data_IF_486754218955
#
_entry.id   IF_486754218955
#
_cell.length_a   1.000
_cell.length_b   1.000
_cell.length_c   1.000
_cell.angle_alpha   90.00
_cell.angle_beta   90.00
_cell.angle_gamma   90.00
#
_symmetry.space_group_name_H-M   'P 1'
#
loop_
_entity.id
_entity.type
_entity.pdbx_description
1 polymer ?
#
# COMPACT_ATOMS: atom_id res chain seq x y z
N UNK A 1 0.29 3.73 14.85
CA UNK A 1 0.52 3.24 14.09
C UNK A 1 -1.29 2.94 13.45
N UNK A 2 -1.72 2.72 14.32
CA UNK A 2 -3.46 1.64 13.94
C UNK A 2 -4.08 2.61 13.25
N UNK A 3 -3.95 4.40 13.61
CA UNK A 3 -4.87 5.07 12.96
C UNK A 3 -4.64 5.02 11.45
N UNK A 4 -3.17 5.25 11.11
CA UNK A 4 -3.06 5.19 9.99
C UNK A 4 -3.10 3.99 8.82
N UNK A 5 -2.68 2.56 9.56
CA UNK A 5 -3.89 1.50 8.93
C UNK A 5 -4.82 1.39 8.29
N UNK A 6 -5.56 2.31 9.68
CA UNK A 6 -7.05 2.18 9.10
C UNK A 6 -7.31 3.27 8.22
N UNK A 7 -6.78 4.37 7.75
CA UNK A 7 -6.88 5.31 7.26
C UNK A 7 -6.47 4.53 5.69
N UNK A 8 -5.39 4.16 5.34
CA UNK A 8 -5.04 3.54 4.38
C UNK A 8 -5.83 2.58 3.85
N UNK A 9 -6.48 1.86 4.94
CA UNK A 9 -7.36 0.42 4.16
C UNK A 9 -8.79 0.97 4.14
N UNK A 10 -9.20 2.49 4.17
CA UNK A 10 -10.39 2.68 4.14
C UNK A 10 -10.12 3.72 2.59
N UNK A 11 -8.65 4.34 2.50
CA UNK A 11 -8.80 4.90 1.00
C UNK A 11 -8.34 3.66 0.16
N UNK A 12 -7.92 2.43 0.35
CA UNK A 12 -7.90 1.20 -0.84
C UNK A 12 -9.26 0.88 -1.33
N UNK A 13 -10.23 0.77 -0.53
CA UNK A 13 -11.20 0.56 -1.01
C UNK A 13 -12.05 1.31 -1.64
N UNK A 14 -11.56 2.50 -1.78
CA UNK A 14 -11.99 3.86 -2.66
C UNK A 14 -11.55 3.75 -4.14
N UNK A 15 -9.99 3.50 -4.11
CA UNK A 15 -9.12 3.82 -5.16
C UNK A 15 -9.76 2.84 -6.13
N UNK A 16 -9.12 3.71 -7.65
CA UNK A 16 -9.56 2.64 -8.73
C UNK A 16 -8.29 2.95 -10.00
N UNK A 17 -7.16 3.35 -9.04
CA UNK A 17 -5.65 3.39 -9.52
C UNK A 17 -4.87 3.52 -8.79
N UNK A 18 -3.55 2.63 -8.79
CA UNK A 18 -2.59 2.73 -7.70
C UNK A 18 -2.05 4.21 -7.01
N UNK A 19 -1.75 5.12 -8.25
CA UNK A 19 -1.55 6.08 -7.98
C UNK A 19 -2.18 7.18 -6.95
N UNK A 20 -3.75 6.99 -7.07
CA UNK A 20 -4.18 7.74 -6.10
C UNK A 20 -3.87 7.25 -4.21
N UNK A 21 -2.96 6.50 -4.50
CA UNK A 21 -2.44 6.27 -2.89
C UNK A 21 -1.30 7.26 -2.84
N UNK A 22 -0.68 8.15 -3.27
CA UNK A 22 0.41 8.41 -3.77
C UNK A 22 0.10 9.67 -3.27
N UNK A 23 -0.16 9.84 -1.53
CA UNK A 23 -0.65 11.01 -0.54
C UNK A 23 1.09 11.43 -0.21
N UNK A 24 1.11 12.71 0.70
CA UNK A 24 2.08 13.21 1.55
C UNK A 24 2.10 12.04 2.95
N UNK A 25 3.36 11.89 2.74
CA UNK A 25 3.84 10.96 3.63
C UNK A 25 3.81 8.98 3.55
N UNK A 26 2.84 8.84 2.45
CA UNK A 26 2.54 7.65 1.98
C UNK A 26 3.69 6.82 1.06
N UNK A 27 4.50 7.80 0.31
CA UNK A 27 5.59 6.91 -0.06
C UNK A 27 5.51 6.02 -1.34
N UNK A 28 4.47 6.00 -2.27
CA UNK A 28 3.96 5.22 -2.74
C UNK A 28 4.87 4.45 -3.84
N UNK A 29 5.31 3.39 -3.60
CA UNK A 29 6.25 2.62 -4.19
C UNK A 29 5.55 1.65 -5.12
N UNK A 30 6.71 1.36 -6.50
CA UNK A 30 6.21 -0.43 -6.81
C UNK A 30 7.67 -1.01 -6.26
N UNK A 31 6.93 -3.04 -6.04
CA UNK A 31 8.39 -3.25 -5.56
C UNK A 31 8.72 -4.27 -6.62
N UNK A 32 9.83 -4.56 -5.94
CA UNK A 32 11.00 -5.58 -7.07
C UNK A 32 11.22 -6.65 -6.32
N UNK A 33 11.90 -7.66 -6.82
CA UNK A 33 12.38 -8.86 -6.71
C UNK A 33 10.93 -9.82 -5.80
N UNK A 34 11.49 -10.18 -4.85
CA UNK A 34 10.21 -11.48 -4.36
C UNK A 34 9.08 -10.98 -4.74
N UNK A 35 8.85 -9.25 -4.38
CA UNK A 35 7.56 -9.02 -3.99
C UNK A 35 6.95 -7.88 -5.01
N UNK A 36 7.88 -8.47 -6.65
CA UNK A 36 7.32 -7.83 -7.61
C UNK A 36 5.74 -7.80 -8.31
N UNK A 37 5.44 -7.05 -8.09
CA UNK A 37 3.89 -6.74 -8.72
C UNK A 37 2.81 -6.23 -7.76
N UNK A 38 3.34 -5.76 -6.40
CA UNK A 38 2.99 -5.48 -5.31
C UNK A 38 3.79 -3.89 -5.79
N UNK A 39 2.49 -3.45 -4.83
CA UNK A 39 2.51 -1.57 -4.48
C UNK A 39 2.68 -1.78 -2.87
N UNK A 40 3.86 -0.46 -2.49
CA UNK A 40 3.81 -0.25 -0.97
C UNK A 40 3.41 1.26 -0.50
N UNK A 41 3.01 1.11 0.60
CA UNK A 41 2.32 2.41 1.07
C UNK A 41 3.23 2.70 2.31
N UNK A 42 4.11 3.26 2.84
CA UNK A 42 4.62 3.66 4.68
C UNK A 42 3.93 3.69 5.30
N UNK A 43 3.31 3.05 6.83
CA UNK A 43 3.07 3.31 7.68
C UNK A 43 3.85 4.04 8.65
N UNK A 44 4.85 3.78 9.15
CA UNK A 44 5.74 4.50 9.98
C UNK A 44 6.85 3.58 10.26
N UNK A 45 8.14 4.04 10.12
CA UNK A 45 9.51 2.97 10.28
C UNK A 45 9.63 2.31 8.63
N UNK A 46 9.52 0.92 9.21
CA UNK A 46 9.86 -0.03 8.28
C UNK A 46 8.38 -0.70 8.37
N UNK A 47 6.83 -0.10 8.52
CA UNK A 47 6.41 -0.75 8.62
C UNK A 47 5.17 -0.33 7.25
N UNK A 48 5.57 -1.30 6.27
CA UNK A 48 4.43 -0.98 5.22
C UNK A 48 3.20 -1.84 4.84
N UNK A 49 1.85 -0.77 3.98
CA UNK A 49 1.04 -1.63 3.69
C UNK A 49 1.12 -2.17 2.41
N UNK A 50 1.14 -3.10 1.83
CA UNK A 50 1.27 -3.86 0.66
C UNK A 50 0.30 -4.25 -0.42
N UNK A 51 0.01 -4.11 -1.70
CA UNK A 51 -1.00 -4.46 -1.75
C UNK A 51 -0.66 -4.85 -3.68
N UNK A 52 -1.51 -5.80 -4.19
CA UNK A 52 -1.58 -5.83 -5.64
C UNK A 52 -2.79 -4.85 -6.22
N UNK A 53 -2.88 -4.47 -7.02
CA UNK A 53 -3.89 -3.56 -8.27
C UNK A 53 -4.31 -4.64 -9.06
N UNK A 54 -5.12 -4.91 -9.21
CA UNK A 54 -5.82 -6.08 -10.49
C UNK A 54 -7.14 -5.73 -11.04
N UNK A 55 -7.85 -5.72 -12.31
CA UNK A 55 -9.62 -6.07 -12.34
C UNK A 55 -9.84 -4.90 -11.86
N UNK A 56 -9.00 -3.50 -11.59
CA UNK A 56 -9.52 -2.24 -11.55
C UNK A 56 -9.71 -2.13 -9.84
N UNK A 57 -9.01 -2.99 -9.40
CA UNK A 57 -9.16 -3.09 -7.60
C UNK A 57 -8.03 -3.78 -6.88
N UNK A 58 -8.03 -3.18 -5.56
CA UNK A 58 -6.95 -3.66 -4.78
C UNK A 58 -7.09 -5.00 -4.63
N UNK A 59 -6.21 -5.74 -4.24
CA UNK A 59 -6.32 -7.90 -3.58
C UNK A 59 -4.80 -7.88 -2.72
N UNK A 60 -4.57 -8.57 -2.30
CA UNK A 60 -3.48 -9.61 -1.26
C UNK A 60 -2.90 -8.22 -0.57
N UNK A 61 -3.87 -7.47 -0.15
CA UNK A 61 -3.58 -6.40 0.91
C UNK A 61 -2.77 -7.05 2.05
N UNK A 62 -1.61 -6.96 2.60
CA UNK A 62 -1.11 -7.29 3.69
C UNK A 62 -0.09 -6.10 4.34
N UNK A 63 0.16 -6.18 5.89
CA UNK A 63 1.13 -5.30 6.54
C UNK A 63 2.45 -5.92 6.83
N UNK A 64 3.41 -5.41 6.54
CA UNK A 64 4.54 -6.45 6.73
C UNK A 64 5.61 -4.95 7.46
N UNK A 65 6.69 -5.55 8.30
CA UNK A 65 7.99 -4.65 8.26
C UNK A 65 9.10 -5.20 6.82
N UNK A 66 8.99 -4.12 6.59
CA UNK A 66 10.09 -4.29 5.86
C UNK A 66 11.38 -3.46 5.63
N UNK A 67 12.24 -3.77 5.57
CA UNK A 67 13.47 -3.15 5.24
C UNK A 67 14.83 -4.52 4.80
#
# INVERSE_FOLDING_TARGET
>A
MVAKVERILQRLDEITSPDQMALPGYRLHHLAGDLKGFWSVTVNGNWRVIFRFEDGQPNNVDLIDYH
#
